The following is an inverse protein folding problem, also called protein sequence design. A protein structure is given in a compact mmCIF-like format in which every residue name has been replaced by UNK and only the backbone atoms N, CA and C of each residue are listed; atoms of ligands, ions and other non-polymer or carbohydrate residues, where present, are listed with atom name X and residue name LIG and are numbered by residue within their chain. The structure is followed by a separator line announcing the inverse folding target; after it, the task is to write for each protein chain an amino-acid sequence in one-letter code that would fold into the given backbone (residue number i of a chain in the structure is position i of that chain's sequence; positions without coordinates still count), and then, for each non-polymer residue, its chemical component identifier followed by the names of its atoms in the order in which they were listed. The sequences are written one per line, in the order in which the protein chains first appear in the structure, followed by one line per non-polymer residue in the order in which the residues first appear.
data_IF_775691763507
#
_entry.id   IF_775691763507
#
_cell.length_a   1.000
_cell.length_b   1.000
_cell.length_c   1.000
_cell.angle_alpha   90.00
_cell.angle_beta   90.00
_cell.angle_gamma   90.00
#
_symmetry.space_group_name_H-M   'P 1'
#
loop_
_entity.id
_entity.type
_entity.pdbx_description
1 polymer ?
#
# COMPACT_ATOMS: atom_id res chain seq x y z
N UNK A 1 3.78 3.18 6.65
CA UNK A 1 5.36 3.17 6.50
C UNK A 1 6.42 3.97 7.01
N UNK A 2 7.30 3.68 8.11
CA UNK A 2 7.94 4.75 8.57
C UNK A 2 9.18 4.48 8.44
N UNK A 3 10.18 5.36 8.94
CA UNK A 3 11.88 5.07 9.39
C UNK A 3 12.53 5.51 10.39
N UNK A 4 13.61 5.51 10.79
CA UNK A 4 14.17 5.08 12.60
C UNK A 4 14.15 7.08 12.45
N UNK A 5 14.57 7.74 11.28
CA UNK A 5 14.36 9.12 11.68
C UNK A 5 13.48 9.83 11.63
N UNK A 6 12.14 9.51 11.64
CA UNK A 6 10.92 10.09 11.43
C UNK A 6 10.25 9.50 12.44
N UNK A 7 10.37 8.18 13.59
CA UNK A 7 9.56 7.83 14.79
C UNK A 7 9.12 9.13 15.47
N UNK A 8 10.24 9.72 15.90
CA UNK A 8 9.56 10.80 16.74
C UNK A 8 9.26 11.89 15.99
N UNK A 9 9.46 11.88 14.99
CA UNK A 9 9.18 13.55 14.29
C UNK A 9 7.78 13.23 13.38
N UNK A 10 7.41 12.30 13.17
CA UNK A 10 6.29 11.99 11.89
C UNK A 10 4.92 11.26 12.88
N UNK A 11 6.01 9.61 12.42
CA UNK A 11 5.41 8.62 13.19
C UNK A 11 4.54 8.66 14.39
N UNK A 12 5.37 8.94 15.61
CA UNK A 12 4.28 9.59 17.05
C UNK A 12 3.28 10.76 16.67
N UNK A 13 3.03 11.29 15.83
CA UNK A 13 1.79 12.80 15.41
C UNK A 13 0.85 11.53 14.40
N UNK A 14 1.01 10.57 13.93
CA UNK A 14 0.52 9.69 13.20
C UNK A 14 -0.99 9.13 14.50
N UNK A 15 0.63 8.05 15.36
CA UNK A 15 0.21 7.60 16.33
C UNK A 15 -1.10 8.50 17.24
N UNK A 16 -0.84 9.81 17.73
CA UNK A 16 -1.49 10.34 18.46
C UNK A 16 -3.08 10.84 17.61
N UNK A 17 -3.07 10.64 16.77
CA UNK A 17 -4.15 11.34 15.61
C UNK A 17 -4.74 10.65 15.11
N UNK A 18 -4.75 10.46 13.73
CA UNK A 18 -5.91 9.36 13.11
C UNK A 18 -6.07 8.51 12.94
N UNK A 19 -4.45 7.40 13.36
CA UNK A 19 -4.42 5.75 13.72
C UNK A 19 -4.86 5.68 14.81
N UNK A 20 -5.42 6.22 15.77
CA UNK A 20 -6.07 5.94 17.53
C UNK A 20 -7.99 5.56 16.54
N UNK A 21 -7.98 5.92 15.41
CA UNK A 21 -9.49 5.54 14.79
C UNK A 21 -9.26 4.02 13.93
N UNK A 22 -8.30 3.74 13.98
CA UNK A 22 -7.54 2.38 13.10
C UNK A 22 -8.31 0.80 14.28
N UNK A 23 -8.71 0.04 13.59
CA UNK A 23 -8.86 -1.35 14.84
C UNK A 23 -7.62 -1.38 15.17
N UNK A 24 -6.40 -1.65 14.23
CA UNK A 24 -5.18 -2.18 14.68
C UNK A 24 -3.85 -0.99 13.44
N UNK A 25 -2.65 -0.35 14.18
CA UNK A 25 -1.74 0.08 13.72
C UNK A 25 -0.68 -0.42 13.91
N UNK A 26 0.02 -0.63 12.79
CA UNK A 26 1.16 -1.28 12.93
C UNK A 26 2.31 -0.31 12.01
N UNK A 27 3.28 0.18 13.14
CA UNK A 27 4.14 1.02 12.18
C UNK A 27 5.29 -0.20 11.05
N UNK A 28 5.30 0.12 10.43
CA UNK A 28 6.71 -0.58 9.35
C UNK A 28 7.80 0.13 9.15
N UNK A 29 9.18 -0.20 9.59
CA UNK A 29 10.40 0.51 9.71
C UNK A 29 11.56 -0.92 9.25
N UNK A 30 12.81 0.43 9.14
CA UNK A 30 13.92 -0.58 9.19
C UNK A 30 14.29 -1.21 11.05
N UNK A 31 14.17 -0.03 11.54
CA UNK A 31 14.00 0.16 13.27
C UNK A 31 13.28 -0.67 13.69
N UNK A 32 12.82 -1.11 14.92
CA UNK A 32 11.72 -1.75 15.91
C UNK A 32 11.74 -0.35 16.91
N UNK A 33 10.59 -0.31 17.32
CA UNK A 33 10.29 0.73 18.31
C UNK A 33 8.98 0.58 19.26
N UNK A 34 9.88 0.63 20.22
CA UNK A 34 8.29 -0.04 21.63
C UNK A 34 7.28 1.24 21.51
N UNK A 35 7.81 1.94 21.72
CA UNK A 35 6.73 2.88 21.95
C UNK A 35 5.90 3.43 20.91
N UNK A 36 6.08 3.22 19.93
CA UNK A 36 5.37 3.29 18.56
C UNK A 36 4.70 1.82 18.08
N UNK A 37 5.37 0.93 19.11
CA UNK A 37 4.81 -0.68 18.06
C UNK A 37 5.29 -0.78 16.58
N UNK A 38 6.82 -0.51 16.82
CA UNK A 38 6.87 -0.63 15.06
C UNK A 38 8.04 -1.29 14.87
N UNK A 39 7.66 -2.13 13.71
CA UNK A 39 8.31 -3.72 13.88
C UNK A 39 9.41 -3.23 12.23
N UNK A 40 11.01 -3.76 12.41
CA UNK A 40 11.53 -4.20 11.89
C UNK A 40 11.31 -4.99 10.79
N UNK A 41 10.73 -4.49 9.51
CA UNK A 41 10.49 -5.83 8.30
C UNK A 41 11.95 -5.16 6.90
N UNK A 42 12.88 -4.66 6.84
CA UNK A 42 13.79 -4.80 6.56
C UNK A 42 15.25 -4.24 7.32
N UNK A 43 15.83 -4.40 6.62
CA UNK A 43 17.68 -4.19 7.19
C UNK A 43 17.92 -2.67 6.64
N UNK A 44 17.14 -1.71 5.57
CA UNK A 44 17.84 -0.66 5.10
C UNK A 44 16.71 0.32 4.66
N UNK A 45 16.92 1.31 4.46
CA UNK A 45 16.11 2.60 4.13
C UNK A 45 16.52 2.91 2.80
N UNK A 46 15.62 3.87 2.70
CA UNK A 46 15.75 4.54 1.15
C UNK A 46 14.84 4.10 0.08
N UNK A 47 14.45 5.41 -0.72
CA UNK A 47 13.36 5.11 -1.64
C UNK A 47 13.63 3.90 -2.71
N UNK A 48 14.72 3.10 -3.23
CA UNK A 48 15.00 2.15 -4.01
C UNK A 48 14.62 1.26 -2.87
N UNK A 49 14.53 1.00 -1.77
CA UNK A 49 14.03 -0.54 -0.77
C UNK A 49 12.48 -0.30 -0.55
N UNK A 50 11.90 0.85 -0.46
CA UNK A 50 10.13 0.73 -0.62
C UNK A 50 9.60 -0.03 -1.10
N UNK A 51 10.28 -1.21 -2.02
CA UNK A 51 9.38 -2.13 -2.22
C UNK A 51 10.01 -3.69 -1.64
N UNK A 52 10.84 -3.75 -1.22
CA UNK A 52 10.98 -4.64 -0.17
C UNK A 52 10.76 -4.46 1.20
N UNK A 53 10.43 -3.12 1.53
CA UNK A 53 9.80 -2.95 3.03
C UNK A 53 8.38 -3.18 2.94
N UNK A 54 7.54 -3.34 1.86
CA UNK A 54 6.49 -3.02 1.48
C UNK A 54 6.10 -4.80 1.44
N UNK A 55 6.89 -5.68 0.86
CA UNK A 55 6.95 -6.98 0.67
C UNK A 55 6.74 -7.91 1.89
N UNK A 56 7.30 -7.00 2.93
CA UNK A 56 7.87 -7.63 4.14
C UNK A 56 6.89 -7.18 5.11
N UNK A 57 6.36 -6.05 5.06
CA UNK A 57 5.08 -5.51 5.66
C UNK A 57 3.92 -6.16 5.71
N UNK A 58 3.64 -6.54 4.83
CA UNK A 58 2.44 -7.40 4.09
C UNK A 58 2.65 -9.08 4.01
N UNK A 59 3.75 -9.79 4.37
CA UNK A 59 4.20 -10.63 4.36
C UNK A 59 4.05 -10.86 6.10
N UNK A 60 4.35 -9.50 7.16
CA UNK A 60 4.35 -10.12 8.37
C UNK A 60 3.28 -9.66 8.68
N UNK A 61 2.16 -8.73 8.01
CA UNK A 61 0.35 -8.66 8.60
C UNK A 61 -0.25 -10.24 8.07
N UNK A 62 0.29 -10.75 7.17
CA UNK A 62 -0.38 -11.99 6.69
C UNK A 62 -0.22 -12.99 7.90
N UNK A 63 1.22 -12.88 7.99
CA UNK A 63 1.62 -14.20 9.10
C UNK A 63 1.21 -13.37 10.62
N UNK A 64 0.54 -12.25 10.85
CA UNK A 64 0.35 -11.79 12.44
C UNK A 64 -0.92 -11.86 12.37
N UNK A 65 -1.61 -11.17 11.46
CA UNK A 65 -2.88 -10.08 11.71
C UNK A 65 -3.52 -10.06 10.25
N UNK A 66 -3.37 -11.29 9.56
CA UNK A 66 -4.52 -11.49 8.68
C UNK A 66 -6.17 -12.03 8.72
N UNK A 67 -5.84 -12.59 10.00
CA UNK A 67 -7.89 -12.63 10.61
C UNK A 67 -7.85 -11.21 11.62
N UNK A 68 -7.05 -10.61 11.96
CA UNK A 68 -7.86 -9.84 12.56
C UNK A 68 -8.08 -8.45 12.17
N UNK A 69 -8.31 -8.65 10.47
CA UNK A 69 -9.02 -7.13 9.73
C UNK A 69 -9.41 -7.49 8.84
N UNK A 70 -10.99 -6.93 8.17
CA UNK A 70 -11.49 -7.68 6.81
C UNK A 70 -10.50 -6.45 5.54
N UNK A 71 -9.72 -5.13 6.00
CA UNK A 71 -8.84 -4.51 4.62
C UNK A 71 -7.79 -3.81 5.37
N UNK A 72 -6.96 -3.91 4.59
CA UNK A 72 -5.70 -3.99 4.79
C UNK A 72 -4.76 -2.05 4.35
N UNK A 73 -5.17 -1.23 4.43
CA UNK A 73 -4.23 0.03 4.52
C UNK A 73 -2.89 0.33 4.47
N UNK A 74 -2.64 0.68 3.36
CA UNK A 74 -1.16 1.39 3.77
C UNK A 74 -1.16 2.84 3.28
N UNK A 75 -0.45 3.77 4.63
CA UNK A 75 -0.38 4.81 4.31
C UNK A 75 0.77 5.19 4.64
N UNK A 76 1.58 6.53 4.67
CA UNK A 76 2.89 7.33 5.13
C UNK A 76 2.75 7.90 6.44
N UNK A 77 4.08 7.58 6.78
CA UNK A 77 3.99 9.01 7.84
C UNK A 77 3.79 10.00 8.03
N UNK A 78 3.59 10.43 6.59
CA UNK A 78 3.35 11.99 6.50
C UNK A 78 1.87 12.14 5.20
N UNK A 79 0.77 10.94 5.51
CA UNK A 79 -0.91 10.67 5.03
C UNK A 79 -1.25 10.88 6.45
N UNK A 80 -2.37 11.83 5.89
CA UNK A 80 -3.61 12.22 6.80
C UNK A 80 -5.21 10.88 6.58
N UNK A 81 -5.77 10.06 7.44
CA UNK A 81 -6.79 9.86 6.91
C UNK A 81 -7.68 10.25 7.70
N UNK A 82 -9.00 10.28 7.44
CA UNK A 82 -10.46 10.67 7.55
C UNK A 82 -11.02 8.77 8.02
N UNK A 83 -10.78 8.08 9.19
CA UNK A 83 -10.50 6.84 8.78
C UNK A 83 -12.34 6.45 8.91
N UNK A 84 -13.23 7.43 9.39
CA UNK A 84 -14.94 7.50 9.17
C UNK A 84 -15.20 7.46 7.71
N UNK A 85 -14.86 7.79 7.10
CA UNK A 85 -14.62 8.41 5.53
C UNK A 85 -14.51 7.14 4.55
N UNK A 86 -13.53 6.73 5.33
CA UNK A 86 -12.73 5.41 4.50
C UNK A 86 -13.92 3.88 4.92
N UNK A 87 -13.84 3.81 6.31
CA UNK A 87 -15.03 2.72 6.59
C UNK A 87 -16.35 2.89 5.57
N UNK A 88 -16.79 4.12 5.54
CA UNK A 88 -18.25 4.42 4.97
C UNK A 88 -17.68 3.90 3.63
N UNK A 89 -16.96 4.40 3.06
CA UNK A 89 -16.52 4.21 1.43
C UNK A 89 -16.57 2.10 1.61
N UNK A 90 -15.62 1.73 2.13
CA UNK A 90 -15.35 0.07 2.08
C UNK A 90 -16.33 -0.46 2.39
N UNK A 91 -17.43 -0.05 3.32
CA UNK A 91 -18.89 -0.29 4.09
C UNK A 91 -19.58 -1.31 2.68
N UNK A 92 -19.55 -0.79 1.57
CA UNK A 92 -20.34 -1.34 0.57
C UNK A 92 -19.07 -2.28 -0.34
N UNK A 93 -18.01 -2.55 -0.01
CA UNK A 93 -17.55 -3.97 -0.45
C UNK A 93 -17.29 -5.19 0.13
N UNK A 94 -17.15 -6.44 -0.44
CA UNK A 94 -16.92 -7.25 0.36
C UNK A 94 -15.02 -7.47 0.33
N UNK A 95 -14.59 -7.74 1.25
CA UNK A 95 -13.43 -7.76 1.89
C UNK A 95 -12.97 -9.63 1.20
N UNK A 96 -13.74 -10.30 0.85
CA UNK A 96 -13.35 -11.62 0.52
C UNK A 96 -13.69 -11.62 -1.13
N UNK A 97 -13.76 -10.37 -2.11
CA UNK A 97 -13.50 -10.40 -3.55
C UNK A 97 -11.88 -9.63 -3.30
N UNK A 98 -10.97 -9.94 -4.33
CA UNK A 98 -9.78 -9.26 -4.40
C UNK A 98 -9.14 -8.09 -4.84
N UNK A 99 -9.66 -6.97 -4.50
CA UNK A 99 -10.45 -5.49 -4.05
C UNK A 99 -8.80 -4.79 -3.59
N UNK A 100 -8.34 -3.42 -4.90
CA UNK A 100 -7.27 -2.88 -4.50
C UNK A 100 -8.03 -1.47 -4.33
N UNK A 101 -7.79 -0.60 -3.98
CA UNK A 101 -8.93 1.08 -3.77
C UNK A 101 -7.53 1.63 -3.58
N UNK A 102 -7.59 3.10 -4.10
CA UNK A 102 -6.37 4.22 -4.25
C UNK A 102 -6.77 5.14 -4.98
N UNK A 103 -5.65 5.88 -5.08
CA UNK A 103 -5.66 7.05 -6.09
C UNK A 103 -4.76 6.21 -7.33
N UNK A 104 -6.28 6.07 -8.59
CA UNK A 104 -5.19 5.81 -9.69
C UNK A 104 -4.22 6.89 -10.47
N UNK A 105 -2.79 6.30 -10.78
CA UNK A 105 -2.27 6.78 -11.88
C UNK A 105 -2.59 6.20 -13.42
N UNK A 106 -1.78 6.62 -14.23
CA UNK A 106 -1.56 5.92 -15.23
C UNK A 106 -0.17 5.79 -16.09
N UNK A 107 0.63 6.95 -15.52
CA UNK A 107 1.90 7.39 -16.14
C UNK A 107 2.92 6.52 -16.58
N UNK A 108 2.61 5.30 -15.46
CA UNK A 108 4.20 4.34 -15.85
C UNK A 108 3.48 2.89 -16.41
N UNK A 109 1.97 2.76 -16.33
CA UNK A 109 1.07 1.35 -16.47
C UNK A 109 -0.05 1.83 -16.98
N UNK A 110 0.12 1.12 -18.18
CA UNK A 110 -1.51 1.58 -19.30
C UNK A 110 -2.44 1.61 -18.35
N UNK A 111 -2.72 0.19 -18.03
CA UNK A 111 -4.18 -0.50 -16.73
C UNK A 111 -4.07 0.32 -15.26
N UNK A 112 -3.26 0.76 -15.25
CA UNK A 112 -2.39 1.91 -14.19
C UNK A 112 -2.15 1.44 -12.53
N UNK A 113 -1.79 2.07 -11.04
CA UNK A 113 -1.15 1.44 -9.90
C UNK A 113 -2.00 2.70 -9.29
N UNK A 114 -2.25 2.34 -8.04
CA UNK A 114 -2.89 3.16 -6.82
C UNK A 114 -1.17 4.07 -6.19
N UNK A 115 -1.56 5.29 -6.32
CA UNK A 115 -0.32 5.82 -5.67
C UNK A 115 0.39 5.68 -4.71
N UNK A 116 1.58 5.52 -4.06
CA UNK A 116 1.76 5.04 -2.77
C UNK A 116 1.30 6.09 -1.82
N UNK A 117 1.79 7.28 -2.11
CA UNK A 117 2.12 9.17 -1.38
C UNK A 117 0.44 9.02 -1.00
N UNK A 118 -0.62 8.83 -2.04
CA UNK A 118 -2.23 9.12 -1.58
C UNK A 118 -2.78 7.99 -0.51
N UNK A 119 -1.67 6.61 -0.57
CA UNK A 119 -2.10 5.72 0.62
C UNK A 119 -3.17 4.74 -0.80
N UNK A 120 -3.25 3.46 -0.39
CA UNK A 120 -3.99 2.61 -0.53
C UNK A 120 -4.73 1.16 0.20
N UNK A 121 -5.64 0.52 -0.23
CA UNK A 121 -6.59 -0.37 0.35
C UNK A 121 -6.59 -1.58 -0.17
N UNK A 122 -6.13 -2.59 0.88
CA UNK A 122 -6.29 -3.65 -0.15
C UNK A 122 -7.30 -4.60 0.88
N UNK A 123 -8.40 -5.32 0.23
CA UNK A 123 -8.94 -6.47 0.71
C UNK A 123 -8.43 -7.43 1.39
N UNK A 124 -8.91 -8.07 2.53
CA UNK A 124 -8.04 -9.47 3.16
C UNK A 124 -8.05 -10.55 2.09
N UNK A 125 -8.68 -10.87 0.97
CA UNK A 125 -8.10 -11.85 -0.04
C UNK A 125 -7.03 -11.36 -1.10
N UNK A 126 -6.79 -10.03 -1.36
CA UNK A 126 -6.05 -9.46 -2.05
C UNK A 126 -4.55 -9.58 -1.40
N UNK A 127 -4.61 -9.25 -0.19
CA UNK A 127 -3.48 -9.93 0.76
C UNK A 127 -2.55 -10.95 0.88
N UNK A 128 -4.18 -12.06 0.85
CA UNK A 128 -3.66 -13.38 0.90
C UNK A 128 -3.43 -14.09 -0.51
N UNK A 129 -3.90 -13.49 -1.82
CA UNK A 129 -2.92 -13.95 -2.94
C UNK A 129 -1.58 -12.92 -3.16
N UNK A 130 -1.93 -11.76 -2.84
CA UNK A 130 -0.41 -11.07 -3.00
C UNK A 130 1.02 -11.77 -2.08
N UNK A 131 0.54 -12.72 -1.07
CA UNK A 131 1.88 -13.22 -0.22
C UNK A 131 2.00 -15.05 -0.68
N UNK A 132 0.63 -15.94 -0.78
CA UNK A 132 0.55 -17.02 -1.00
C UNK A 132 0.91 -17.34 -2.59
N UNK A 133 0.16 -16.38 -3.59
CA UNK A 133 0.35 -16.79 -4.84
C UNK A 133 1.85 -15.64 -5.31
N UNK A 134 1.69 -14.77 -4.98
CA UNK A 134 2.74 -13.03 -6.02
C UNK A 134 3.60 -13.53 -5.18
N UNK A 135 4.35 -13.05 -4.00
CA UNK A 135 5.62 -12.70 -3.31
C UNK A 135 6.65 -14.36 -4.08
N UNK A 136 6.60 -15.08 -3.93
CA UNK A 136 6.85 -16.68 -4.21
C UNK A 136 7.09 -16.52 -5.50
N UNK A 137 6.39 -16.28 -6.11
CA UNK A 137 6.43 -16.41 -8.20
C UNK A 137 7.07 -15.28 -9.08
N UNK A 138 8.42 -15.17 -9.16
CA UNK A 138 9.08 -14.62 -9.93
C UNK A 138 8.53 -13.74 -11.00
N UNK A 139 7.53 -15.06 -11.69
CA UNK A 139 6.54 -14.75 -12.86
C UNK A 139 5.38 -13.89 -11.91
N UNK A 140 5.10 -13.62 -11.33
CA UNK A 140 3.72 -12.66 -10.82
C UNK A 140 4.11 -11.11 -10.56
N UNK A 141 4.89 -11.64 -9.41
CA UNK A 141 6.08 -10.69 -8.80
C UNK A 141 7.47 -9.82 -8.58
N UNK A 142 8.13 -8.95 -8.84
CA UNK A 142 9.26 -8.57 -8.78
C UNK A 142 10.00 -9.67 -7.27
N UNK A 143 10.84 -10.37 -7.54
CA UNK A 143 11.52 -11.07 -6.21
C UNK A 143 12.92 -10.13 -6.02
N UNK A 144 13.23 -9.30 -6.38
CA UNK A 144 14.06 -8.53 -5.62
C UNK A 144 13.58 -7.24 -4.86
N UNK A 145 14.55 -6.32 -3.54
CA UNK A 145 14.04 -5.61 -3.01
C UNK A 145 13.87 -4.00 -3.74
N UNK A 146 13.93 -3.87 -4.61
CA UNK A 146 14.32 -2.76 -5.55
C UNK A 146 12.82 -2.29 -6.53
N UNK A 147 12.66 -1.22 -6.22
CA UNK A 147 11.94 -0.45 -7.18
C UNK A 147 11.17 0.30 -6.57
N UNK A 148 10.16 0.86 -6.88
CA UNK A 148 8.92 2.00 -7.14
C UNK A 148 7.66 1.04 -6.22
N UNK A 149 7.65 0.63 -4.87
CA UNK A 149 6.76 0.14 -4.18
C UNK A 149 5.27 0.27 -5.17
N UNK A 150 4.79 1.79 -5.52
CA UNK A 150 3.62 1.82 -5.79
C UNK A 150 3.02 1.30 -7.28
N UNK A 151 3.98 1.17 -8.34
CA UNK A 151 4.02 1.29 -9.46
C UNK A 151 4.68 -1.10 -9.19
N UNK A 152 5.55 -0.99 -7.99
CA UNK A 152 5.69 -2.76 -8.27
C UNK A 152 4.28 -3.24 -7.80
N UNK A 153 3.13 -3.02 -6.81
CA UNK A 153 2.08 -3.17 -6.23
C UNK A 153 1.47 -3.43 -8.01
N UNK A 154 1.29 -2.26 -8.99
CA UNK A 154 0.79 -2.17 -10.04
C UNK A 154 0.97 -3.47 -11.33
N UNK A 155 0.95 -3.10 -12.30
CA UNK A 155 0.55 -4.11 -13.91
C UNK A 155 0.94 -3.63 -14.98
N UNK A 156 2.01 -4.13 -15.60
CA UNK A 156 2.44 -3.79 -16.76
C UNK A 156 1.58 -4.07 -18.26
N UNK A 157 0.65 -3.31 -19.05
CA UNK A 157 0.74 -3.44 -20.03
C UNK A 157 1.14 -2.00 -21.05
N UNK A 158 1.88 -2.28 -21.74
CA UNK A 158 3.34 -1.61 -22.39
C UNK A 158 2.87 -0.16 -22.87
N UNK A 159 4.12 0.69 -22.52
CA UNK A 159 3.61 2.27 -23.03
C UNK A 159 5.06 2.73 -23.57
N UNK A 160 6.71 2.05 -22.72
CA UNK A 160 7.77 2.38 -22.40
C UNK A 160 8.19 1.25 -23.33
N UNK A 161 9.07 1.45 -24.33
CA UNK A 161 9.95 0.41 -25.53
C UNK A 161 11.36 0.27 -24.47
N UNK A 162 11.36 0.68 -23.11
CA UNK A 162 12.69 0.99 -22.33
C UNK A 162 12.33 -0.22 -20.97
N UNK A 163 11.44 -0.56 -21.21
CA UNK A 163 11.45 -1.95 -20.16
C UNK A 163 11.61 -3.20 -20.36
N UNK A 164 12.12 -3.34 -21.40
CA UNK A 164 12.78 -4.63 -22.22
C UNK A 164 13.64 -5.54 -21.23
N UNK A 165 14.06 -5.04 -19.85
CA UNK A 165 14.72 -5.95 -19.24
C UNK A 165 14.34 -6.13 -17.80
N UNK A 166 13.94 -5.37 -17.15
CA UNK A 166 13.58 -4.68 -16.01
C UNK A 166 12.24 -4.80 -15.42
N UNK A 167 11.69 -5.00 -15.95
CA UNK A 167 9.95 -4.69 -15.38
C UNK A 167 9.50 -5.74 -14.66
N UNK A 168 9.17 -5.42 -12.78
CA UNK A 168 9.06 -6.52 -12.14
C UNK A 168 7.74 -5.99 -11.16
N UNK A 169 7.67 -4.24 -11.62
CA UNK A 169 5.75 -3.97 -11.22
C UNK A 169 4.79 -4.98 -11.71
N UNK A 170 4.40 -5.88 -11.28
CA UNK A 170 3.67 -6.76 -11.61
C UNK A 170 2.36 -7.25 -11.21
N UNK A 171 2.20 -7.06 -9.47
CA UNK A 171 2.21 -8.21 -8.63
C UNK A 171 0.24 -8.29 -8.90
N UNK A 172 -0.45 -7.26 -8.32
CA UNK A 172 -1.72 -7.54 -7.96
C UNK A 172 -2.81 -8.10 -9.37
N UNK A 173 -2.39 -7.14 -10.03
CA UNK A 173 -3.51 -7.62 -11.53
C UNK A 173 -3.31 -8.80 -12.05
N UNK A 174 -1.84 -9.82 -12.08
CA UNK A 174 -1.39 -10.76 -12.03
C UNK A 174 -1.81 -12.11 -11.45
N UNK A 175 -2.68 -11.51 -9.90
CA UNK A 175 -3.22 -12.56 -8.94
C UNK A 175 -4.74 -12.35 -9.37
N UNK A 176 -5.14 -11.93 -10.56
CA UNK A 176 -6.62 -11.39 -10.15
C UNK A 176 -7.24 -10.29 -9.35
N UNK A 177 -6.26 -9.70 -8.96
CA UNK A 177 -6.97 -8.49 -7.95
C UNK A 177 -6.93 -7.22 -8.41
N UNK A 178 -8.81 -6.53 -8.33
CA UNK A 178 -9.20 -5.36 -9.39
C UNK A 178 -8.70 -4.44 -8.71
N UNK A 179 -8.68 -2.92 -9.69
CA UNK A 179 -8.24 -2.42 -9.29
C UNK A 179 -10.00 -1.64 -9.59
N UNK A 180 -10.35 -1.04 -7.65
CA UNK A 180 -11.44 -0.77 -7.81
C UNK A 180 -11.70 0.38 -7.76
N UNK A 181 -13.06 1.58 -8.38
CA UNK A 181 -13.04 2.85 -7.98
C UNK A 181 -13.14 3.49 -7.42
N UNK A 182 -12.05 4.38 -6.68
CA UNK A 182 -12.32 4.80 -5.07
C UNK A 182 -12.92 6.47 -5.14
N UNK A 183 -13.71 6.86 -6.29
CA UNK A 183 -14.31 8.07 -6.44
C UNK A 183 -15.74 8.06 -5.68
N UNK A 184 -16.38 8.85 -5.47
CA UNK A 184 -17.51 8.68 -4.39
C UNK A 184 -18.91 9.29 -6.22
N UNK A 185 -19.77 8.98 -5.21
CA UNK A 185 -21.09 9.04 -6.36
C UNK A 185 -21.12 10.24 -7.86
N UNK A 186 -20.36 11.01 -7.01
CA UNK A 186 -20.21 12.57 -7.74
C UNK A 186 -19.06 12.52 -8.67
N UNK A 187 -18.03 11.41 -8.83
CA UNK A 187 -16.92 11.45 -9.23
C UNK A 187 -15.92 12.13 -8.76
N UNK A 188 -16.35 12.42 -7.44
CA UNK A 188 -14.87 12.98 -6.37
C UNK A 188 -13.86 11.97 -6.01
N UNK A 189 -12.32 12.56 -5.92
CA UNK A 189 -11.64 11.52 -5.67
C UNK A 189 -11.97 11.47 -3.58
N UNK A 190 -11.73 9.98 -3.39
CA UNK A 190 -11.08 10.15 -1.86
C UNK A 190 -9.82 9.84 -1.59
N UNK A 191 -8.92 9.42 -2.16
CA UNK A 191 -7.32 9.47 -2.30
C UNK A 191 -6.46 10.67 -3.39
N UNK A 192 -5.39 11.30 -2.08
CA UNK A 192 -5.12 12.85 -2.68
C UNK A 192 -3.54 12.58 -2.57
N UNK A 193 -2.83 12.62 -3.52
CA UNK A 193 -1.28 11.91 -3.40
C UNK A 193 -0.68 13.31 -3.45
N UNK A 194 -1.51 14.58 -3.05
CA UNK A 194 -0.59 16.34 -3.28
C UNK A 194 -0.94 16.98 -2.16
N UNK A 195 -0.43 17.95 -1.75
CA UNK A 195 -1.17 18.66 -0.35
C UNK A 195 -2.38 19.42 -0.81
N UNK A 196 -3.04 19.63 0.16
CA UNK A 196 -4.59 20.17 0.55
C UNK A 196 -4.44 21.30 -0.51
N UNK A 197 -3.21 22.30 -1.22
CA UNK A 197 -3.50 23.28 -1.28
C UNK A 197 -3.45 22.88 -2.82
N UNK A 198 -3.76 21.91 -3.55
CA UNK A 198 -3.59 21.55 -5.10
C UNK A 198 -5.11 20.99 -4.89
N UNK A 199 -5.88 20.71 -3.93
CA UNK A 199 -7.15 20.64 -4.30
C UNK A 199 -8.08 21.09 -3.92
N UNK A 200 -7.88 22.62 -3.70
CA UNK A 200 -8.80 23.44 -3.18
C UNK A 200 -9.14 24.22 -4.67
#
# INVERSE_FOLDING_TARGET
MTSPDNHEKKAKHVQATWAKRCDKTIFMSSQADADLNAVAVTDGEGRNRLWEKTKNSFKYLYENHLNDADWFLKADDDTYVVVENLRYFLSSYNSSVPLWFGRKFRKFLKNGYMSGGAGYVLSKEAVKRLVEEGLPNPKKCRKDGNGAEDVEMGTPNYFLLTCMYKCAGKCLQNLGVMAGDSRDEMGRERFFPFVPEHHL
#
